data_IF_565271968928
#
_entry.id   IF_565271968928
#
_cell.length_a   1.000
_cell.length_b   1.000
_cell.length_c   1.000
_cell.angle_alpha   90.00
_cell.angle_beta   90.00
_cell.angle_gamma   90.00
#
_symmetry.space_group_name_H-M   'P 1'
#
loop_
_entity.id
_entity.type
_entity.pdbx_description
1 polymer ?
#
# COMPACT_ATOMS: atom_id res chain seq x y z
N UNK A 1 7.89 -36.56 -15.49
CA UNK A 1 7.60 -35.08 -14.50
C UNK A 1 6.21 -34.62 -14.76
N UNK A 2 5.79 -34.01 -13.91
CA UNK A 2 4.67 -33.38 -14.21
C UNK A 2 4.64 -31.87 -14.88
N UNK A 3 4.16 -32.03 -16.13
CA UNK A 3 4.32 -30.48 -16.79
C UNK A 3 3.01 -29.74 -16.79
N UNK A 4 2.89 -29.16 -16.10
CA UNK A 4 1.28 -28.28 -15.76
C UNK A 4 1.71 -26.53 -16.44
N UNK A 5 1.09 -26.52 -16.99
CA UNK A 5 1.13 -25.02 -18.11
C UNK A 5 0.94 -23.83 -16.99
N UNK A 6 1.66 -22.67 -17.66
CA UNK A 6 1.23 -21.42 -16.84
C UNK A 6 -0.31 -20.91 -16.40
N UNK A 7 -0.92 -21.43 -17.24
CA UNK A 7 -2.59 -21.13 -16.59
C UNK A 7 -2.70 -22.34 -15.85
N UNK A 8 -2.74 -23.48 -15.81
CA UNK A 8 -2.73 -24.52 -14.78
C UNK A 8 -2.48 -24.10 -13.40
N UNK A 9 -0.81 -23.63 -13.52
CA UNK A 9 -0.59 -23.20 -12.07
C UNK A 9 -1.02 -22.37 -11.56
N UNK A 10 -1.68 -21.50 -12.59
CA UNK A 10 -2.19 -19.89 -12.05
C UNK A 10 -3.76 -20.40 -11.51
N UNK A 11 -4.26 -21.32 -11.86
CA UNK A 11 -5.52 -22.11 -11.32
C UNK A 11 -5.44 -22.68 -10.21
N UNK A 12 -4.36 -23.44 -9.93
CA UNK A 12 -3.99 -23.94 -8.72
C UNK A 12 -3.85 -22.54 -7.44
N UNK A 13 -2.91 -21.85 -8.08
CA UNK A 13 -2.35 -20.15 -7.16
C UNK A 13 -4.11 -20.16 -6.30
N UNK A 14 -4.70 -19.73 -7.50
CA UNK A 14 -6.27 -19.33 -7.53
C UNK A 14 -6.97 -20.08 -6.45
N UNK A 15 -7.15 -21.10 -7.00
CA UNK A 15 -8.35 -22.20 -6.06
C UNK A 15 -7.28 -22.00 -4.27
N UNK A 16 -5.98 -21.90 -4.01
CA UNK A 16 -5.38 -22.22 -3.16
C UNK A 16 -5.47 -20.27 -2.37
N UNK A 17 -5.71 -19.79 -3.15
CA UNK A 17 -5.81 -17.82 -2.30
C UNK A 17 -4.35 -17.86 -2.51
N UNK A 18 -3.73 -18.00 -3.38
CA UNK A 18 -2.21 -18.02 -3.85
C UNK A 18 -2.05 -16.58 -4.65
N UNK A 19 -1.18 -15.63 -4.41
CA UNK A 19 -0.71 -14.79 -5.18
C UNK A 19 0.66 -14.62 -5.56
N UNK A 20 1.18 -14.72 -6.57
CA UNK A 20 2.45 -14.61 -7.10
C UNK A 20 3.07 -12.95 -6.68
N UNK A 21 2.23 -12.25 -6.72
CA UNK A 21 2.77 -10.33 -7.43
C UNK A 21 2.20 -10.00 -5.59
N UNK A 22 1.35 -11.05 -4.48
CA UNK A 22 1.45 -10.62 -3.11
C UNK A 22 2.29 -11.43 -2.16
N UNK A 23 3.00 -10.16 -1.48
CA UNK A 23 4.18 -10.72 -0.46
C UNK A 23 3.39 -12.07 0.98
N UNK A 24 1.97 -10.67 0.97
CA UNK A 24 1.29 -11.35 2.02
C UNK A 24 0.41 -12.67 1.62
N UNK A 25 0.20 -12.92 0.47
CA UNK A 25 -1.08 -14.46 -0.02
C UNK A 25 -0.21 -15.11 -0.39
N UNK A 26 1.16 -15.78 0.43
CA UNK A 26 1.92 -17.06 0.36
C UNK A 26 1.75 -18.59 1.02
N UNK A 27 0.86 -18.24 1.71
CA UNK A 27 -0.06 -18.78 2.42
C UNK A 27 -1.34 -19.60 2.06
N UNK A 28 -1.50 -20.84 2.16
CA UNK A 28 -3.21 -21.11 1.36
C UNK A 28 -3.60 -20.86 2.70
N UNK A 29 -5.04 -20.30 2.46
CA UNK A 29 -6.00 -20.01 3.17
C UNK A 29 -7.74 -20.50 2.66
N UNK A 30 -7.70 -20.85 1.78
CA UNK A 30 -8.60 -21.58 0.62
C UNK A 30 -8.24 -22.57 0.18
N UNK A 31 -9.42 -23.59 -0.52
CA UNK A 31 -8.63 -24.67 -1.42
C UNK A 31 -10.67 -25.21 -1.76
N UNK A 32 -11.30 -23.95 -2.59
CA UNK A 32 -12.51 -24.52 -3.09
C UNK A 32 -12.77 -23.77 -4.48
N UNK A 33 -12.42 -24.31 -5.35
CA UNK A 33 -12.67 -23.47 -6.82
C UNK A 33 -14.26 -24.51 -7.27
N UNK A 34 -15.05 -23.67 -7.94
CA UNK A 34 -16.68 -23.97 -8.57
C UNK A 34 -17.01 -23.25 -9.82
N UNK A 35 -17.09 -24.68 -10.76
CA UNK A 35 -16.88 -24.80 -12.18
C UNK A 35 -17.97 -25.12 -12.76
N UNK A 36 -18.93 -24.53 -13.45
CA UNK A 36 -19.78 -24.90 -14.17
C UNK A 36 -19.82 -25.02 -15.37
N UNK A 37 -20.56 -26.15 -16.33
CA UNK A 37 -20.84 -26.40 -17.81
C UNK A 37 -20.57 -24.82 -18.79
N UNK A 38 -19.31 -25.38 -19.55
CA UNK A 38 -18.94 -24.30 -20.44
C UNK A 38 -18.04 -23.24 -19.66
N UNK A 39 -17.21 -23.56 -18.77
CA UNK A 39 -16.85 -22.48 -18.42
C UNK A 39 -15.35 -22.75 -19.04
N UNK A 40 -14.23 -21.90 -19.22
CA UNK A 40 -13.34 -21.90 -19.63
C UNK A 40 -12.17 -22.48 -19.13
N UNK A 41 -12.18 -22.46 -18.24
CA UNK A 41 -11.06 -23.28 -16.99
C UNK A 41 -11.67 -24.71 -17.07
N UNK A 42 -12.88 -25.11 -17.45
CA UNK A 42 -12.56 -26.62 -16.67
C UNK A 42 -12.11 -27.48 -17.48
N UNK A 43 -11.51 -27.34 -18.98
CA UNK A 43 -10.39 -28.60 -19.22
C UNK A 43 -9.03 -28.58 -18.61
N UNK A 44 -8.59 -27.31 -18.19
CA UNK A 44 -7.72 -26.86 -17.14
C UNK A 44 -7.69 -27.47 -15.91
N UNK A 45 -8.74 -27.52 -15.09
CA UNK A 45 -9.03 -28.14 -13.98
C UNK A 45 -9.37 -29.52 -14.21
N UNK A 46 -9.93 -30.21 -15.41
CA UNK A 46 -10.15 -31.38 -15.76
C UNK A 46 -8.55 -32.40 -15.80
N UNK A 47 -7.89 -31.39 -16.78
CA UNK A 47 -6.67 -31.52 -16.65
C UNK A 47 -5.27 -31.94 -15.45
N UNK A 48 -5.82 -31.26 -14.70
CA UNK A 48 -4.75 -31.18 -13.52
C UNK A 48 -5.63 -31.85 -12.24
N UNK A 49 -6.73 -32.77 -12.26
CA UNK A 49 -7.61 -33.73 -11.72
C UNK A 49 -6.65 -34.71 -12.13
N UNK A 50 -6.55 -34.88 -13.73
CA UNK A 50 -5.82 -36.55 -14.05
C UNK A 50 -4.47 -36.55 -13.99
N UNK A 51 -3.98 -35.13 -13.62
CA UNK A 51 -2.47 -35.47 -13.06
C UNK A 51 -2.25 -35.74 -11.53
N UNK A 52 -3.27 -35.47 -11.14
CA UNK A 52 -3.38 -35.64 -9.45
C UNK A 52 -3.17 -34.41 -8.52
N UNK A 53 -3.24 -33.55 -9.14
CA UNK A 53 -2.64 -32.40 -8.65
C UNK A 53 -4.17 -31.64 -7.92
N UNK A 54 -5.55 -32.16 -8.50
CA UNK A 54 -6.47 -31.32 -7.77
C UNK A 54 -7.50 -32.79 -7.91
N UNK A 55 -8.57 -32.94 -7.23
CA UNK A 55 -9.53 -33.50 -7.35
C UNK A 55 -10.82 -32.53 -7.48
N UNK A 56 -11.99 -33.14 -7.95
CA UNK A 56 -13.32 -32.63 -7.45
C UNK A 56 -14.40 -33.45 -7.33
N UNK A 57 -15.30 -32.74 -6.92
CA UNK A 57 -16.18 -33.40 -6.04
C UNK A 57 -17.71 -32.64 -6.57
N UNK A 58 -19.11 -33.48 -6.21
CA UNK A 58 -20.17 -32.90 -6.49
C UNK A 58 -20.51 -31.17 -5.60
N UNK A 59 -20.83 -30.56 -5.83
CA UNK A 59 -21.25 -29.19 -5.69
C UNK A 59 -22.05 -29.24 -4.08
N UNK A 60 -22.23 -28.50 -3.38
CA UNK A 60 -22.61 -27.95 -1.82
C UNK A 60 -24.77 -27.75 -2.72
N UNK A 61 -25.30 -28.84 -1.96
CA UNK A 61 -26.95 -28.62 -1.99
C UNK A 61 -27.48 -27.42 -2.78
N UNK A 62 -26.67 -26.19 -2.11
CA UNK A 62 -27.26 -24.87 -2.15
C UNK A 62 -26.69 -24.16 -3.89
N UNK A 63 -25.84 -24.94 -4.13
CA UNK A 63 -24.97 -24.80 -5.85
C UNK A 63 -25.80 -25.73 -7.48
N UNK A 64 -25.63 -25.07 -8.22
CA UNK A 64 -26.26 -25.93 -9.23
C UNK A 64 -25.86 -27.41 -9.27
N UNK A 65 -26.46 -28.24 -9.52
CA UNK A 65 -25.90 -29.60 -9.52
C UNK A 65 -25.42 -29.91 -10.18
N UNK A 66 -25.34 -29.13 -11.88
CA UNK A 66 -24.71 -28.90 -12.96
C UNK A 66 -23.25 -28.94 -12.43
N UNK A 67 -22.69 -28.06 -11.70
CA UNK A 67 -21.18 -27.42 -11.78
C UNK A 67 -20.58 -28.16 -10.79
N UNK A 68 -19.72 -28.07 -10.72
CA UNK A 68 -18.23 -28.95 -10.11
C UNK A 68 -16.99 -28.45 -9.90
N UNK A 69 -17.38 -28.94 -8.01
CA UNK A 69 -16.45 -28.55 -7.11
C UNK A 69 -14.93 -29.16 -7.42
N UNK A 70 -13.75 -28.35 -7.60
CA UNK A 70 -12.66 -28.60 -7.63
C UNK A 70 -11.87 -28.14 -6.14
N UNK A 71 -10.59 -29.10 -6.38
CA UNK A 71 -10.35 -28.22 -4.68
C UNK A 71 -8.69 -29.36 -4.95
N UNK A 72 -7.53 -28.24 -4.81
CA UNK A 72 -5.80 -29.36 -4.83
C UNK A 72 -5.52 -30.11 -3.75
N UNK A 73 -5.42 -30.93 -4.44
CA UNK A 73 -4.32 -32.02 -3.16
C UNK A 73 -3.36 -31.60 -2.51
N UNK A 74 -2.82 -32.66 -1.69
CA UNK A 74 -1.84 -31.85 -0.73
C UNK A 74 -0.40 -31.99 -1.96
N UNK A 75 -0.36 -32.84 -2.86
CA UNK A 75 0.97 -32.67 -3.94
C UNK A 75 0.48 -31.73 -4.77
N UNK A 76 -0.47 -31.55 -4.94
CA UNK A 76 -1.04 -29.95 -5.61
C UNK A 76 -0.65 -29.01 -5.05
N UNK A 77 -1.02 -28.92 -3.79
CA UNK A 77 -0.61 -27.10 -2.98
C UNK A 77 1.20 -27.44 -2.67
N UNK A 78 1.82 -28.64 -2.54
CA UNK A 78 3.27 -28.28 -2.58
C UNK A 78 4.02 -28.21 -4.12
N UNK A 79 2.99 -28.27 -5.05
CA UNK A 79 3.31 -28.02 -6.24
C UNK A 79 3.43 -26.69 -6.97
N UNK A 80 1.90 -26.24 -6.30
CA UNK A 80 1.53 -24.65 -6.47
C UNK A 80 2.76 -23.46 -5.58
N UNK A 81 3.00 -24.23 -4.27
CA UNK A 81 4.43 -23.22 -3.82
C UNK A 81 5.55 -23.14 -4.23
N UNK A 82 5.83 -24.64 -4.56
CA UNK A 82 7.05 -24.93 -5.09
C UNK A 82 7.17 -23.58 -6.57
N UNK A 83 6.46 -23.50 -7.33
CA UNK A 83 5.96 -23.01 -8.91
C UNK A 83 6.43 -21.23 -8.03
N UNK A 84 5.62 -20.73 -6.93
CA UNK A 84 5.73 -19.39 -6.63
C UNK A 84 7.13 -19.08 -7.16
N UNK A 85 6.98 -17.50 -7.23
CA UNK A 85 8.13 -16.79 -8.03
C UNK A 85 8.80 -16.38 -6.23
N UNK A 86 10.13 -15.91 -6.40
CA UNK A 86 10.41 -15.50 -5.21
C UNK A 86 9.23 -14.11 -4.68
N UNK A 87 9.48 -13.55 -3.29
CA UNK A 87 8.52 -12.66 -3.05
C UNK A 87 9.11 -11.18 -3.46
N UNK A 88 8.15 -10.72 -3.72
CA UNK A 88 8.14 -9.11 -4.49
C UNK A 88 8.97 -8.55 -3.66
N UNK A 89 9.51 -7.64 -4.05
CA UNK A 89 10.39 -6.22 -3.03
C UNK A 89 9.29 -5.61 -2.49
N UNK A 90 8.91 -5.61 -0.87
CA UNK A 90 7.92 -4.24 -0.73
C UNK A 90 8.44 -3.08 -1.18
N UNK A 91 7.52 -1.97 -1.29
CA UNK A 91 7.98 -1.05 -1.68
C UNK A 91 8.07 -0.16 0.06
N UNK A 92 8.40 0.66 -0.19
CA UNK A 92 8.31 1.81 1.46
C UNK A 92 6.71 2.12 1.84
N UNK A 93 5.75 2.28 0.79
CA UNK A 93 4.41 2.20 1.17
C UNK A 93 3.95 0.83 1.41
N UNK A 94 4.44 -0.40 1.01
CA UNK A 94 3.83 -1.56 1.99
C UNK A 94 4.40 -1.54 3.37
N UNK A 95 5.41 -1.49 3.44
CA UNK A 95 5.99 -1.12 4.44
C UNK A 95 5.09 -0.61 5.68
N UNK A 96 4.78 0.76 5.32
CA UNK A 96 3.96 1.69 6.43
C UNK A 96 3.09 1.31 6.20
N UNK A 97 1.91 0.43 5.51
CA UNK A 97 0.70 0.17 5.48
C UNK A 97 0.37 -0.86 6.26
N UNK A 98 2.08 -1.89 6.74
CA UNK A 98 1.80 -2.80 8.09
C UNK A 98 1.97 -2.17 9.73
N UNK A 99 2.40 -0.88 9.37
CA UNK A 99 3.06 -0.49 10.31
C UNK A 99 1.93 0.88 11.06
N UNK A 100 1.00 1.09 9.99
CA UNK A 100 0.43 2.17 9.57
C UNK A 100 -0.08 3.21 10.82
N UNK A 101 -0.79 1.94 12.01
CA UNK A 101 -1.62 2.70 13.02
C UNK A 101 -0.11 3.12 14.31
N UNK A 102 0.94 3.14 13.78
CA UNK A 102 1.81 3.08 14.57
C UNK A 102 2.71 5.06 14.12
N UNK A 103 2.16 5.54 13.08
CA UNK A 103 2.31 6.64 12.47
C UNK A 103 1.45 7.35 12.28
N UNK A 104 0.89 9.18 11.84
CA UNK A 104 0.48 9.46 11.55
C UNK A 104 0.18 9.69 10.10
N UNK A 105 1.18 9.84 9.65
CA UNK A 105 0.65 9.72 8.00
C UNK A 105 2.26 9.25 7.38
N UNK A 106 2.01 8.81 6.22
CA UNK A 106 3.42 8.09 5.24
C UNK A 106 4.71 8.84 5.65
N UNK A 107 4.71 10.40 5.49
CA UNK A 107 5.85 11.22 5.60
C UNK A 107 6.94 11.05 6.83
N UNK A 108 5.83 11.08 8.28
CA UNK A 108 6.28 10.41 9.26
C UNK A 108 6.82 9.37 9.22
N UNK A 109 6.66 8.19 8.81
CA UNK A 109 6.93 6.56 8.21
C UNK A 109 8.59 6.87 7.71
N UNK A 110 8.72 7.78 6.71
CA UNK A 110 9.73 7.77 6.14
C UNK A 110 10.69 8.83 6.60
N UNK A 111 10.65 9.36 7.87
CA UNK A 111 10.96 10.49 8.32
C UNK A 111 11.50 11.74 7.68
N UNK A 112 10.19 12.13 6.69
CA UNK A 112 10.60 13.57 5.54
C UNK A 112 10.32 14.35 6.28
N UNK A 113 11.21 15.67 6.82
CA UNK A 113 10.54 16.58 7.56
C UNK A 113 9.89 17.67 6.79
N UNK A 114 8.69 17.66 6.97
CA UNK A 114 7.70 18.13 5.76
C UNK A 114 7.28 19.30 6.30
N UNK A 115 7.13 20.41 5.58
CA UNK A 115 6.48 21.36 5.65
C UNK A 115 5.10 21.62 6.10
N UNK A 116 4.58 22.40 7.19
CA UNK A 116 3.53 23.26 6.98
C UNK A 116 2.67 24.02 6.64
N UNK A 117 1.69 24.33 7.14
CA UNK A 117 1.20 26.01 6.59
C UNK A 117 0.35 26.70 8.30
N UNK A 118 1.24 27.75 8.53
CA UNK A 118 0.38 28.48 9.66
C UNK A 118 -0.59 29.54 8.52
N UNK A 119 -1.30 29.99 9.30
CA UNK A 119 -2.23 30.40 8.75
C UNK A 119 -2.72 31.91 9.75
N UNK A 120 -3.00 32.83 9.65
CA UNK A 120 -3.50 34.41 10.42
C UNK A 120 -4.26 35.40 9.81
N UNK A 121 -4.97 35.76 10.55
CA UNK A 121 -6.34 36.80 9.94
C UNK A 121 -7.83 36.32 9.91
N UNK A 122 -8.54 37.17 10.01
CA UNK A 122 -9.87 36.61 9.95
C UNK A 122 -10.73 37.25 8.91
N UNK A 123 -11.71 35.75 8.66
CA UNK A 123 -12.89 35.75 8.00
C UNK A 123 -11.80 36.10 6.33
N UNK A 124 -12.01 37.35 5.35
CA UNK A 124 -11.62 37.46 4.22
C UNK A 124 -9.70 38.20 4.02
N UNK A 125 -9.47 38.25 5.52
CA UNK A 125 -7.91 39.10 4.95
C UNK A 125 -7.21 37.90 5.95
N UNK A 126 -6.98 36.14 5.33
CA UNK A 126 -6.42 35.22 5.86
C UNK A 126 -5.03 35.84 5.22
N UNK A 127 -4.01 35.28 5.85
CA UNK A 127 -2.51 34.92 5.49
C UNK A 127 -2.21 33.26 5.84
N UNK A 128 -1.33 32.95 4.91
CA UNK A 128 -0.62 31.60 4.58
C UNK A 128 1.04 31.89 5.05
N UNK A 129 1.90 31.33 5.51
CA UNK A 129 3.18 31.25 5.96
C UNK A 129 3.12 29.47 5.75
N UNK A 130 4.05 29.07 4.50
CA UNK A 130 4.86 27.97 4.74
C UNK A 130 6.18 27.91 5.99
N UNK A 131 5.94 26.95 6.92
CA UNK A 131 7.25 26.97 7.82
C UNK A 131 7.15 25.37 7.84
N UNK A 132 8.58 25.35 8.23
CA UNK A 132 9.58 23.75 8.67
C UNK A 132 9.93 24.13 10.02
N UNK A 133 9.19 23.29 11.17
CA UNK A 133 9.65 23.07 12.52
C UNK A 133 10.82 21.90 12.05
N UNK A 134 11.95 22.20 13.52
CA UNK A 134 13.14 21.63 14.10
C UNK A 134 12.36 19.64 14.24
N UNK A 135 13.71 18.89 14.22
CA UNK A 135 13.27 17.71 14.24
C UNK A 135 12.86 17.38 15.36
N UNK A 136 13.77 18.20 16.52
CA UNK A 136 13.23 18.08 17.69
C UNK A 136 11.63 18.42 18.30
N UNK A 137 10.75 19.43 17.61
CA UNK A 137 10.10 20.05 17.72
C UNK A 137 8.41 19.66 17.53
N UNK A 138 7.68 19.26 18.36
CA UNK A 138 6.41 18.41 19.05
C UNK A 138 5.61 18.77 17.87
N UNK A 139 5.62 20.37 17.27
CA UNK A 139 4.95 20.30 15.98
C UNK A 139 5.18 19.84 14.83
N UNK A 140 6.30 19.53 14.90
CA UNK A 140 6.38 18.67 13.17
C UNK A 140 5.63 17.91 12.76
N UNK A 141 4.79 17.02 13.27
CA UNK A 141 4.23 16.52 12.92
C UNK A 141 2.41 16.50 12.99
N UNK A 142 2.21 18.03 13.38
CA UNK A 142 0.74 18.23 13.49
C UNK A 142 0.21 18.53 12.36
N UNK A 143 -0.89 17.59 11.86
CA UNK A 143 -1.84 17.60 10.55
C UNK A 143 -2.94 18.68 11.04
N UNK A 144 -2.80 19.21 12.03
CA UNK A 144 -4.12 20.39 11.81
C UNK A 144 -4.02 21.83 11.54
N UNK A 145 -4.04 21.31 10.03
CA UNK A 145 -3.56 22.72 9.07
C UNK A 145 -4.42 23.73 9.48
N UNK A 146 -5.25 23.95 10.23
CA UNK A 146 -6.47 24.95 10.49
C UNK A 146 -6.97 25.40 11.36
N UNK A 147 -6.44 25.03 12.30
CA UNK A 147 -6.29 25.97 13.52
C UNK A 147 -5.41 27.32 13.82
N UNK A 148 -6.12 28.47 14.42
CA UNK A 148 -5.22 29.32 14.30
C UNK A 148 -4.35 29.64 15.62
N UNK A 149 -5.23 28.72 16.48
CA UNK A 149 -4.67 28.32 18.20
C UNK A 149 -3.44 27.81 18.63
N UNK A 150 -3.37 26.64 17.50
CA UNK A 150 -2.35 25.64 17.55
C UNK A 150 -0.91 25.53 17.70
N UNK A 151 -0.46 26.95 17.26
CA UNK A 151 0.97 26.97 17.22
C UNK A 151 1.62 28.18 18.04
N UNK A 152 2.63 27.51 18.71
CA UNK A 152 3.66 28.82 19.79
C UNK A 152 4.09 29.69 18.59
N UNK A 153 4.00 30.79 18.92
CA UNK A 153 5.05 31.64 18.63
C UNK A 153 6.45 31.82 19.14
N UNK A 154 6.83 30.92 20.05
CA UNK A 154 8.01 30.66 20.84
C UNK A 154 8.54 29.15 20.24
N UNK A 155 8.34 28.62 19.04
CA UNK A 155 8.89 27.46 18.47
C UNK A 155 9.70 27.74 17.84
N UNK A 156 10.88 27.01 17.53
CA UNK A 156 11.84 27.38 16.93
C UNK A 156 11.34 26.63 15.10
N UNK A 157 11.70 27.69 14.35
CA UNK A 157 11.57 26.96 12.95
C UNK A 157 12.88 27.24 12.20
N UNK A 158 12.90 25.65 11.48
CA UNK A 158 14.26 25.35 10.76
C UNK A 158 14.14 25.90 10.02
N UNK A 159 12.72 26.55 8.55
CA UNK A 159 12.63 27.23 7.75
C UNK A 159 11.34 27.98 7.85
N UNK A 160 11.30 29.13 7.05
CA UNK A 160 9.89 29.89 7.59
C UNK A 160 10.24 30.56 6.20
N UNK A 161 8.82 30.54 5.47
CA UNK A 161 9.26 31.67 4.17
C UNK A 161 7.99 33.16 4.70
N UNK A 162 7.31 33.75 3.97
CA UNK A 162 7.14 35.01 4.53
C UNK A 162 5.61 34.88 4.04
N UNK A 163 4.35 35.73 5.35
CA UNK A 163 2.92 35.75 5.08
C UNK A 163 2.99 36.17 4.14
N UNK A 164 1.55 35.52 3.03
CA UNK A 164 1.19 36.05 1.56
C UNK A 164 -0.02 35.69 1.49
N UNK A 165 -1.00 36.72 1.15
CA UNK A 165 -2.50 36.01 0.87
C UNK A 165 -3.11 34.84 0.37
N UNK A 166 -2.57 34.18 0.17
CA UNK A 166 -2.16 32.84 -0.88
C UNK A 166 -1.09 31.99 -0.59
N UNK A 167 -1.80 30.68 -0.81
CA UNK A 167 -1.10 29.83 -0.38
C UNK A 167 -0.23 29.18 -1.28
N UNK A 168 -0.60 29.60 -2.71
CA UNK A 168 0.69 29.52 -3.70
C UNK A 168 1.59 30.53 -3.55
N UNK A 169 1.41 31.74 -3.36
CA UNK A 169 2.50 32.64 -3.25
C UNK A 169 3.55 32.57 -1.31
N UNK A 170 2.74 31.71 -0.61
CA UNK A 170 3.40 31.36 0.58
C UNK A 170 4.20 30.29 0.52
N UNK A 171 3.92 29.00 -0.71
CA UNK A 171 4.68 27.91 -1.37
C UNK A 171 5.94 28.83 -2.13
N UNK A 172 6.09 29.63 -2.61
CA UNK A 172 7.03 30.12 -3.49
C UNK A 172 8.04 30.98 -2.82
N UNK A 173 7.55 31.86 -1.62
CA UNK A 173 8.37 32.40 -0.37
C UNK A 173 8.81 31.38 0.53
N UNK A 174 8.97 30.09 0.87
CA UNK A 174 9.03 29.15 1.38
C UNK A 174 10.51 28.00 0.78
N UNK A 175 9.41 28.16 -0.71
CA UNK A 175 11.09 27.60 -1.56
C UNK A 175 12.08 28.37 -1.91
N UNK A 176 12.19 29.42 -1.97
CA UNK A 176 13.40 30.75 -1.64
C UNK A 176 14.13 30.44 -0.60
N UNK A 177 13.16 30.54 0.54
CA UNK A 177 14.03 30.53 1.84
C UNK A 177 14.77 29.25 1.68
N UNK A 178 13.58 28.40 1.99
CA UNK A 178 14.68 26.67 1.59
C UNK A 178 15.96 26.66 0.85
N UNK A 179 15.81 27.25 -0.49
CA UNK A 179 17.10 27.12 -1.58
C UNK A 179 18.45 28.00 -0.66
N UNK A 180 17.45 29.12 -0.12
CA UNK A 180 19.08 29.98 0.87
C UNK A 180 19.76 29.10 1.98
N UNK A 181 19.05 28.49 2.90
CA UNK A 181 19.28 27.95 3.37
C UNK A 181 20.41 26.74 3.67
N UNK A 182 19.55 26.09 2.24
CA UNK A 182 20.58 25.26 1.65
C UNK A 182 22.25 25.41 1.52
N UNK A 183 21.64 26.45 0.39
CA UNK A 183 23.08 27.38 -0.08
C UNK A 183 23.73 27.88 1.37
N UNK A 184 23.57 27.87 2.83
CA UNK A 184 23.96 28.66 3.49
C UNK A 184 24.55 27.14 4.30
N UNK A 185 24.09 26.37 4.60
CA UNK A 185 24.46 24.64 5.55
C UNK A 185 25.55 24.27 4.42
N UNK A 186 25.99 24.71 2.82
CA UNK A 186 26.81 23.98 2.25
C UNK A 186 28.28 24.90 2.52
N UNK A 187 28.28 26.43 3.18
CA UNK A 187 29.58 27.09 2.86
C UNK A 187 30.11 27.13 4.24
N UNK A 188 29.67 25.83 5.29
CA UNK A 188 29.70 25.67 6.60
C UNK A 188 30.18 24.50 6.89
#
# INVERSE_FOLDING_TARGET
>A
MIEATEQQIRLLWHTLGLSPECSDRRTVYRNRFLAGPGHDDVPDLEALVSQGLMSSRKPPAFCDQSEVLYFATERGEQFAIEKMPPPPKLSKFDAYLRVSDCYEHFAQFLDINAPLYQQRGEWRNHEYRMVRYTRTSPYRHYDRHYSLTNWSPYEELEVAGDWAPTMKAAKASYKAALKNRRAQAVLL
#
